data_IF_773524090035
#
_entry.id   IF_773524090035
#
_cell.length_a   1.000
_cell.length_b   1.000
_cell.length_c   1.000
_cell.angle_alpha   90.00
_cell.angle_beta   90.00
_cell.angle_gamma   90.00
#
_symmetry.space_group_name_H-M   'P 1'
#
loop_
_entity.id
_entity.type
_entity.pdbx_description
1 polymer ?
#
# COMPACT_ATOMS: atom_id res chain seq x y z
N UNK A 1 -13.05 25.31 -8.81
CA UNK A 1 -12.18 24.27 -9.54
C UNK A 1 -12.36 22.91 -8.53
N UNK A 2 -12.25 21.82 -8.89
CA UNK A 2 -12.34 20.52 -8.41
C UNK A 2 -11.12 20.37 -7.23
N UNK A 3 -11.09 20.14 -6.10
CA UNK A 3 -10.09 19.95 -5.24
C UNK A 3 -9.85 18.20 -5.37
N UNK A 4 -8.65 17.90 -6.37
CA UNK A 4 -8.44 16.15 -6.17
C UNK A 4 -7.72 16.29 -4.95
N UNK A 5 -8.36 14.68 -4.38
CA UNK A 5 -7.76 13.92 -3.57
C UNK A 5 -6.19 13.67 -3.50
N UNK A 6 -5.04 14.01 -3.32
CA UNK A 6 -3.61 13.50 -3.18
C UNK A 6 -4.00 11.94 -3.10
N UNK A 7 -3.00 11.07 -4.11
CA UNK A 7 -2.48 9.58 -3.96
C UNK A 7 -1.60 9.23 -3.76
N UNK A 8 -0.97 8.92 -2.96
CA UNK A 8 0.17 8.31 -2.79
C UNK A 8 0.23 6.77 -2.70
N UNK A 9 1.22 6.26 -4.23
CA UNK A 9 1.43 4.75 -4.64
C UNK A 9 2.61 4.22 -4.05
N UNK A 10 2.86 3.07 -3.87
CA UNK A 10 4.08 2.98 -3.19
C UNK A 10 4.28 1.45 -4.65
N UNK A 11 5.00 1.70 -5.05
CA UNK A 11 5.29 0.24 -6.32
C UNK A 11 6.34 -0.82 -5.45
N UNK A 12 6.09 -1.43 -5.21
CA UNK A 12 7.07 -2.16 -4.67
C UNK A 12 8.19 -3.30 -6.11
N UNK A 13 7.96 -2.70 -7.06
CA UNK A 13 8.06 -3.51 -8.38
C UNK A 13 8.59 -4.98 -7.94
N UNK A 14 9.74 -5.94 -8.05
CA UNK A 14 9.59 -7.24 -7.91
C UNK A 14 10.84 -6.94 -6.75
N UNK A 15 10.15 -6.36 -6.08
CA UNK A 15 10.56 -6.67 -3.99
C UNK A 15 9.55 -7.38 -3.34
N UNK A 16 9.73 -8.07 -2.04
CA UNK A 16 8.98 -9.09 -1.27
C UNK A 16 8.60 -10.12 -1.64
N UNK A 17 8.68 -11.32 -1.00
CA UNK A 17 7.81 -12.40 -0.92
C UNK A 17 6.22 -12.25 -0.24
N UNK A 18 5.33 -13.22 -0.57
CA UNK A 18 4.45 -13.13 -0.10
C UNK A 18 4.02 -12.74 1.49
N UNK A 19 4.90 -13.19 2.43
CA UNK A 19 5.18 -12.92 3.74
C UNK A 19 5.49 -11.89 4.24
N UNK A 20 6.29 -10.84 3.73
CA UNK A 20 7.22 -9.87 3.87
C UNK A 20 6.28 -8.74 3.25
N UNK A 21 5.10 -8.98 2.09
CA UNK A 21 4.25 -8.54 1.68
C UNK A 21 3.12 -7.79 2.51
N UNK A 22 2.72 -9.21 3.35
CA UNK A 22 1.59 -9.24 4.45
C UNK A 22 2.06 -8.45 5.71
N UNK A 23 3.63 -9.09 6.09
CA UNK A 23 4.26 -7.57 7.26
C UNK A 23 4.42 -6.14 6.82
N UNK A 24 4.68 -6.11 5.39
CA UNK A 24 4.58 -4.38 5.39
C UNK A 24 3.29 -3.66 5.50
N UNK A 25 2.47 -4.41 4.74
CA UNK A 25 0.79 -3.77 4.34
C UNK A 25 0.25 -4.12 5.97
N UNK A 26 0.45 -4.55 6.79
CA UNK A 26 0.00 -4.52 8.34
C UNK A 26 0.93 -3.94 8.81
N UNK A 27 1.69 -2.97 9.25
CA UNK A 27 2.42 -2.08 9.75
C UNK A 27 2.11 -0.75 8.74
N UNK A 28 1.60 -0.77 7.23
CA UNK A 28 1.51 0.44 6.99
C UNK A 28 0.20 0.60 7.20
N UNK A 29 -1.02 -0.66 7.58
CA UNK A 29 -2.40 -0.22 7.94
C UNK A 29 -2.15 0.81 9.51
N UNK A 30 -1.67 -0.21 10.44
CA UNK A 30 -1.25 0.32 11.91
C UNK A 30 -0.87 1.99 12.05
N UNK A 31 0.22 1.80 10.94
CA UNK A 31 0.87 3.76 10.58
C UNK A 31 0.18 4.60 10.59
N UNK A 32 -0.87 3.84 9.23
CA UNK A 32 -1.88 4.94 8.76
C UNK A 32 -3.26 4.96 9.43
N UNK A 33 -3.59 4.72 10.24
CA UNK A 33 -4.96 4.80 10.90
C UNK A 33 -5.34 6.24 11.30
N UNK A 34 -6.02 6.70 11.05
CA UNK A 34 -6.96 8.42 11.30
C UNK A 34 -6.35 9.18 9.81
N UNK A 35 -4.95 8.55 9.46
CA UNK A 35 -4.53 9.72 8.49
C UNK A 35 -5.40 10.38 7.35
N UNK A 36 -6.02 11.74 7.26
CA UNK A 36 -7.24 11.80 6.78
C UNK A 36 -6.54 12.86 5.42
N UNK A 37 -7.02 13.08 3.95
CA UNK A 37 -6.53 14.08 3.11
C UNK A 37 -5.71 13.52 2.00
N UNK A 38 -5.42 12.48 1.94
CA UNK A 38 -4.46 11.54 1.13
C UNK A 38 -5.25 10.05 0.66
N UNK A 39 -5.18 9.49 -0.38
CA UNK A 39 -5.42 8.25 -0.42
C UNK A 39 -4.25 7.47 -0.21
N UNK A 40 -3.85 5.90 0.34
CA UNK A 40 -2.28 4.96 0.01
C UNK A 40 -2.80 4.07 -0.92
N UNK A 41 -2.27 3.52 -1.79
CA UNK A 41 -2.16 2.33 -2.37
C UNK A 41 -0.90 2.05 -2.52
N UNK A 42 -0.41 0.58 -2.59
CA UNK A 42 0.42 -0.22 -2.67
C UNK A 42 0.17 -1.03 -3.69
N UNK A 43 1.50 -1.21 -4.98
CA UNK A 43 1.56 -1.94 -6.02
C UNK A 43 2.79 -3.21 -6.04
N UNK A 44 1.93 -4.11 -5.18
CA UNK A 44 2.76 -5.40 -5.03
C UNK A 44 3.40 -6.27 -6.25
N UNK A 45 4.56 -7.24 -6.05
CA UNK A 45 4.59 -7.55 -6.76
C UNK A 45 3.05 -9.21 -7.42
N UNK A 46 3.33 -9.55 -8.97
CA UNK A 46 1.92 -10.57 -9.30
C UNK A 46 1.91 -11.47 -8.09
N UNK A 47 3.43 -12.30 -7.96
CA UNK A 47 2.81 -13.66 -6.92
C UNK A 47 2.64 -12.97 -5.91
N UNK A 48 2.64 -11.53 -5.40
CA UNK A 48 2.70 -11.38 -3.80
C UNK A 48 1.37 -10.45 -3.76
N UNK A 49 0.57 -10.62 -4.53
CA UNK A 49 -0.43 -9.86 -4.99
C UNK A 49 -2.10 -10.49 -4.21
N UNK A 50 -2.02 -12.23 -4.15
CA UNK A 50 -2.62 -13.01 -3.32
C UNK A 50 -2.66 -12.38 -2.06
N UNK A 51 -1.45 -12.85 -1.40
CA UNK A 51 -1.42 -12.34 0.32
C UNK A 51 -1.96 -10.93 0.85
N UNK A 52 -2.17 -10.10 -0.30
CA UNK A 52 -2.06 -8.70 0.63
C UNK A 52 -3.49 -8.00 -0.36
N UNK A 53 -3.73 -8.81 -0.89
CA UNK A 53 -5.35 -7.96 -1.49
C UNK A 53 -6.53 -8.03 -0.46
#
# INVERSE_FOLDING_TARGET
MVQRKPLVAGNWKMHYDPTEGVALVRELRRRLVGLAGVEVAVFPSFVTLPAVA
#
